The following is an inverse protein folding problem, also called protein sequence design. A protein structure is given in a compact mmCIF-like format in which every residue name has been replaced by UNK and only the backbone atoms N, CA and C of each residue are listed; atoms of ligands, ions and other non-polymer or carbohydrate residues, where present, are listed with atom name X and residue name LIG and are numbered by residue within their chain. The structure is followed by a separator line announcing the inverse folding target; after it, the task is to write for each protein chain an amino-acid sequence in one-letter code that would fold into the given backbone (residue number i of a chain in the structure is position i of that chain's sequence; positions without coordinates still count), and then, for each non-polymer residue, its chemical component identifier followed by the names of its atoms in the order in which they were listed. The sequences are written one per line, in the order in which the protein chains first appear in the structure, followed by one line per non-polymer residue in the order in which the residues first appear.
data_IF_516595632038
#
_entry.id   IF_516595632038
#
_cell.length_a   1.000
_cell.length_b   1.000
_cell.length_c   1.000
_cell.angle_alpha   90.00
_cell.angle_beta   90.00
_cell.angle_gamma   90.00
#
_symmetry.space_group_name_H-M   'P 1'
#
loop_
_entity.id
_entity.type
_entity.pdbx_description
1 polymer ?
#
# COMPACT_ATOMS: atom_id res chain seq x y z
N UNK A 1 4.21 -8.89 2.29
CA UNK A 1 2.52 -8.96 2.49
C UNK A 1 1.85 -10.39 2.49
N UNK A 2 1.59 -10.76 3.54
CA UNK A 2 1.52 -12.12 3.54
C UNK A 2 0.18 -12.53 2.67
N UNK A 3 -1.06 -11.87 2.66
CA UNK A 3 -2.54 -12.11 1.65
C UNK A 3 -2.96 -11.20 0.88
N UNK A 4 -3.81 -11.44 0.16
CA UNK A 4 -4.50 -10.46 -0.96
C UNK A 4 -3.52 -10.28 -2.72
N UNK A 5 -4.01 -9.12 -2.92
CA UNK A 5 -3.06 -8.66 -4.85
C UNK A 5 -1.74 -8.86 -4.72
N UNK A 6 -1.77 -7.83 -3.36
CA UNK A 6 0.09 -7.67 -3.33
C UNK A 6 1.02 -8.64 -2.20
N UNK A 7 0.38 -9.97 -2.09
CA UNK A 7 0.82 -11.25 -2.14
C UNK A 7 2.67 -11.17 -2.64
N UNK A 8 3.78 -11.24 -2.26
CA UNK A 8 4.81 -12.09 -2.71
C UNK A 8 5.26 -10.77 -3.04
N UNK A 9 5.25 -9.65 -3.12
CA UNK A 9 5.98 -8.24 -3.37
C UNK A 9 6.89 -8.36 -2.44
N UNK A 10 7.89 -8.01 -2.56
CA UNK A 10 9.38 -7.72 -1.37
C UNK A 10 8.60 -6.74 -0.30
N UNK A 11 8.92 -7.10 0.62
CA UNK A 11 8.95 -6.32 2.19
C UNK A 11 9.45 -4.89 0.92
N UNK A 12 8.60 -3.76 1.41
CA UNK A 12 8.73 -2.56 1.36
C UNK A 12 8.87 -1.64 2.53
N UNK A 13 9.65 -0.50 3.09
CA UNK A 13 9.27 0.67 3.60
C UNK A 13 8.12 0.74 3.94
N UNK A 14 7.95 1.28 5.08
CA UNK A 14 6.28 1.68 5.44
C UNK A 14 6.87 3.48 5.26
N UNK A 15 5.82 3.82 4.54
CA UNK A 15 6.14 5.62 4.22
C UNK A 15 5.15 6.01 4.79
N UNK A 16 3.98 5.95 4.93
CA UNK A 16 3.18 6.77 6.17
C UNK A 16 2.15 5.73 6.95
N UNK A 17 1.66 5.92 7.83
CA UNK A 17 0.80 5.36 8.62
C UNK A 17 -0.62 6.08 8.71
N UNK A 18 -1.62 6.16 7.81
CA UNK A 18 -2.92 6.43 8.06
C UNK A 18 -4.00 5.82 8.88
N UNK A 19 -4.24 6.14 10.35
CA UNK A 19 -4.46 6.01 11.58
C UNK A 19 -6.04 6.00 11.06
N UNK A 20 -6.72 7.12 10.60
CA UNK A 20 -7.90 7.50 10.90
C UNK A 20 -8.75 6.40 10.06
N UNK A 21 -7.95 5.85 8.85
CA UNK A 21 -8.17 4.45 7.98
C UNK A 21 -7.81 3.39 8.42
N UNK A 22 -7.28 3.41 9.14
CA UNK A 22 -6.50 1.84 9.68
C UNK A 22 -5.71 1.38 8.45
N UNK A 23 -5.08 2.02 7.86
CA UNK A 23 -4.12 1.59 6.74
C UNK A 23 -3.09 2.35 6.74
N UNK A 24 -1.73 1.16 6.30
CA UNK A 24 -0.50 1.65 6.13
C UNK A 24 0.07 1.80 4.62
N UNK A 25 0.68 2.67 4.57
CA UNK A 25 1.45 3.05 2.82
C UNK A 25 2.33 2.20 2.86
N UNK A 26 2.67 1.71 1.93
CA UNK A 26 4.20 0.86 1.71
C UNK A 26 4.71 1.63 0.36
N UNK A 27 5.96 1.83 0.46
CA UNK A 27 7.12 2.01 -0.41
C UNK A 27 6.70 1.16 -2.17
N UNK A 28 6.79 1.75 -2.70
CA UNK A 28 6.57 1.23 -4.00
C UNK A 28 4.77 0.32 -4.34
N UNK A 29 4.10 0.62 -3.45
CA UNK A 29 2.80 -0.04 -3.82
C UNK A 29 1.67 0.93 -3.80
N UNK A 30 1.83 1.02 -5.16
CA UNK A 30 1.09 2.80 -5.82
C UNK A 30 0.46 1.79 -7.01
N UNK A 31 -0.71 2.83 -7.36
CA UNK A 31 -1.75 2.35 -8.75
C UNK A 31 -1.52 3.59 -8.93
N UNK A 32 -1.84 3.96 -10.79
CA UNK A 32 -1.60 4.36 -11.60
C UNK A 32 -3.04 4.95 -11.98
N UNK A 33 -3.87 6.04 -11.63
CA UNK A 33 -4.92 6.96 -11.59
C UNK A 33 -5.05 6.43 -13.35
N UNK A 34 -6.31 6.97 -13.61
CA UNK A 34 -7.26 7.52 -15.06
C UNK A 34 -6.35 8.96 -15.61
N UNK A 35 -6.33 9.54 -14.95
CA UNK A 35 -6.00 10.60 -14.55
C UNK A 35 -4.17 10.51 -14.66
N UNK A 36 -3.08 9.86 -15.16
CA UNK A 36 -2.05 9.97 -15.12
C UNK A 36 -1.29 9.78 -13.98
N UNK A 37 -2.01 9.86 -12.51
CA UNK A 37 -1.44 10.07 -11.24
C UNK A 37 -1.28 8.77 -10.40
N UNK A 38 0.15 8.69 -9.62
CA UNK A 38 0.22 7.88 -8.86
C UNK A 38 -0.10 7.99 -7.83
N UNK A 39 -1.16 6.93 -7.03
CA UNK A 39 -1.74 7.45 -5.73
C UNK A 39 -0.99 6.04 -4.54
N UNK A 40 -0.50 5.82 -3.43
CA UNK A 40 -0.44 4.65 -2.61
C UNK A 40 -1.82 4.24 -2.19
N UNK A 41 -1.47 3.17 -2.08
CA UNK A 41 -2.84 2.24 -1.83
C UNK A 41 -2.51 1.64 -0.36
N UNK A 42 -3.22 1.81 0.29
CA UNK A 42 -3.83 1.67 1.86
C UNK A 42 -3.76 -0.08 1.95
N UNK A 43 -2.82 -0.45 2.77
CA UNK A 43 -3.10 -2.19 3.42
C UNK A 43 -3.58 -1.89 4.81
N UNK A 44 -4.29 -2.49 5.11
CA UNK A 44 -4.47 -2.99 6.68
C UNK A 44 -3.51 -4.07 7.14
N UNK A 45 -2.65 -3.28 8.11
CA UNK A 45 -1.51 -3.76 9.08
C UNK A 45 -1.43 -5.64 9.04
N UNK A 46 -2.51 -6.24 9.33
CA UNK A 46 -2.93 -7.70 9.92
C UNK A 46 -2.89 -7.99 8.17
N UNK A 47 -2.56 -7.81 7.00
CA UNK A 47 -2.93 -8.59 5.67
C UNK A 47 -1.34 -8.47 5.74
#
# INVERSE_FOLDING_TARGET
ITRGHFKGQPSGKVTQVYRKKFVVHIERITREKANGNTVHIGIHPSK
#
